data_IF_170458918904
#
_entry.id   IF_170458918904
#
_cell.length_a   1.000
_cell.length_b   1.000
_cell.length_c   1.000
_cell.angle_alpha   90.00
_cell.angle_beta   90.00
_cell.angle_gamma   90.00
#
_symmetry.space_group_name_H-M   'P 1'
#
loop_
_entity.id
_entity.type
_entity.pdbx_description
1 polymer ?
#
# COMPACT_ATOMS: atom_id res chain seq x y z
N UNK A 1 24.13 -0.88 11.87
CA UNK A 1 25.44 -0.81 11.25
C UNK A 1 25.91 -2.03 11.37
N UNK A 2 26.43 -2.22 9.65
CA UNK A 2 26.82 -3.55 9.81
C UNK A 2 28.76 -3.48 9.33
N UNK A 3 29.38 -4.43 9.84
CA UNK A 3 30.61 -4.08 9.05
C UNK A 3 30.77 -3.85 7.76
N UNK A 4 31.83 -2.86 6.87
CA UNK A 4 31.87 -2.67 5.48
C UNK A 4 33.82 -2.34 5.62
N UNK A 5 34.01 -3.72 4.45
CA UNK A 5 35.61 -3.94 4.71
C UNK A 5 36.35 -2.90 3.57
N UNK A 6 36.75 -1.56 4.31
CA UNK A 6 37.32 -0.68 3.91
C UNK A 6 38.86 -0.61 2.97
N UNK A 7 39.68 -1.74 3.45
CA UNK A 7 40.75 -1.87 2.78
C UNK A 7 41.09 -3.35 3.20
N UNK A 8 41.89 -3.84 1.72
CA UNK A 8 42.67 -5.55 1.93
C UNK A 8 43.67 -4.94 2.23
N UNK A 9 44.63 -5.68 3.26
CA UNK A 9 45.81 -5.37 3.81
C UNK A 9 46.74 -7.23 4.16
N UNK A 10 47.59 -6.97 3.10
CA UNK A 10 48.67 -8.18 3.34
C UNK A 10 50.22 -7.62 3.91
N UNK A 11 50.58 -8.09 5.08
CA UNK A 11 51.97 -8.12 5.16
C UNK A 11 51.75 -5.80 5.78
N UNK A 12 50.86 -5.68 5.85
CA UNK A 12 51.03 -3.95 6.06
C UNK A 12 50.83 -3.54 5.14
N UNK A 13 50.91 -3.99 3.66
CA UNK A 13 50.13 -3.10 2.60
C UNK A 13 48.96 -3.31 2.13
N UNK A 14 48.24 -1.70 1.87
CA UNK A 14 47.18 -1.66 1.40
C UNK A 14 47.21 -2.61 0.10
N UNK A 15 46.83 -3.81 -0.51
CA UNK A 15 46.50 -4.50 -2.05
C UNK A 15 45.43 -3.45 -2.17
N UNK A 16 44.18 -3.67 -1.93
CA UNK A 16 43.01 -2.92 -2.29
C UNK A 16 42.52 -1.98 -0.97
N UNK A 17 41.66 -0.97 -2.08
CA UNK A 17 40.99 0.27 -1.00
C UNK A 17 39.78 0.02 -1.64
N UNK A 18 38.39 0.52 -0.55
CA UNK A 18 37.29 0.40 -1.11
C UNK A 18 36.45 1.88 -0.71
N UNK A 19 35.87 1.86 -1.56
CA UNK A 19 35.39 3.83 -1.34
C UNK A 19 34.07 3.67 -0.67
N UNK A 20 32.91 4.18 -0.07
CA UNK A 20 31.73 3.94 0.01
C UNK A 20 30.99 5.51 0.37
N UNK A 21 29.78 5.60 -0.43
CA UNK A 21 28.94 6.49 -0.69
C UNK A 21 27.92 6.26 0.27
N UNK A 22 26.66 6.22 -0.18
CA UNK A 22 25.11 5.35 0.65
C UNK A 22 25.70 3.93 0.68
N UNK A 23 26.36 3.39 -0.82
CA UNK A 23 26.89 2.22 -1.41
C UNK A 23 28.15 2.01 -1.18
N UNK A 24 28.21 1.01 -1.61
CA UNK A 24 30.33 0.43 -2.56
C UNK A 24 30.29 1.33 -3.76
N UNK A 25 30.68 2.45 -3.75
CA UNK A 25 31.20 3.20 -5.17
C UNK A 25 32.21 2.68 -6.02
N UNK A 26 32.97 2.28 -5.22
CA UNK A 26 34.60 2.11 -6.62
C UNK A 26 35.65 1.04 -5.38
N UNK A 27 36.15 0.11 -5.69
CA UNK A 27 37.42 -0.81 -5.60
C UNK A 27 39.02 -0.28 -6.69
N UNK A 28 39.88 0.23 -5.38
CA UNK A 28 41.03 0.97 -5.94
C UNK A 28 42.17 -0.46 -5.81
N UNK A 29 42.79 -1.01 -6.76
CA UNK A 29 43.78 -2.32 -6.64
C UNK A 29 44.91 -1.46 -7.28
N UNK A 30 45.93 -1.76 -6.72
CA UNK A 30 47.47 -1.55 -6.67
C UNK A 30 47.56 0.25 -7.86
N UNK A 31 46.60 1.27 -7.23
CA UNK A 31 46.42 2.58 -7.92
C UNK A 31 45.14 2.68 -9.12
N UNK A 32 44.75 1.52 -9.36
CA UNK A 32 43.62 1.69 -10.32
C UNK A 32 42.13 1.62 -10.15
N UNK A 33 41.39 2.47 -10.28
CA UNK A 33 40.05 2.32 -9.26
C UNK A 33 39.31 1.46 -10.84
N UNK A 34 38.15 1.06 -10.04
CA UNK A 34 37.16 0.67 -11.03
C UNK A 34 35.51 0.89 -10.08
N UNK A 35 34.76 1.14 -10.70
CA UNK A 35 33.17 1.85 -10.55
C UNK A 35 32.89 0.80 -10.84
N UNK A 36 31.83 0.57 -9.57
CA UNK A 36 30.72 -0.49 -9.67
C UNK A 36 29.55 0.32 -10.26
N UNK A 37 29.05 -0.84 -11.16
CA UNK A 37 27.47 0.08 -11.40
C UNK A 37 26.42 -1.31 -11.29
N UNK A 38 25.34 -0.78 -10.21
CA UNK A 38 23.99 -1.66 -10.24
C UNK A 38 23.04 -1.55 -10.89
N UNK A 39 22.74 -2.95 -10.50
CA UNK A 39 20.80 -2.98 -10.96
C UNK A 39 19.81 -2.31 -9.65
N UNK A 40 18.96 -2.60 -10.24
CA UNK A 40 17.89 -1.84 -9.33
C UNK A 40 17.69 -3.07 -8.22
N UNK A 41 17.92 -4.18 -8.20
CA UNK A 41 18.39 -5.53 -6.96
C UNK A 41 19.35 -5.06 -6.03
N UNK A 42 20.09 -4.21 -6.61
CA UNK A 42 21.51 -3.61 -5.85
C UNK A 42 22.94 -5.02 -6.14
N UNK A 43 22.65 -5.42 -7.14
CA UNK A 43 23.71 -6.63 -7.93
C UNK A 43 24.87 -5.66 -8.74
N UNK A 44 26.00 -6.04 -8.46
CA UNK A 44 26.90 -5.74 -9.43
C UNK A 44 26.85 -5.90 -11.18
N UNK A 45 26.43 -5.34 -11.60
CA UNK A 45 26.20 -5.48 -13.11
C UNK A 45 27.16 -5.28 -13.77
N UNK A 46 28.27 -4.79 -13.72
CA UNK A 46 29.43 -4.04 -14.41
C UNK A 46 30.31 -3.08 -13.76
N UNK A 47 31.61 -3.47 -13.94
CA UNK A 47 32.69 -2.23 -13.64
C UNK A 47 33.36 -1.62 -14.70
N UNK A 48 33.38 -0.44 -14.14
CA UNK A 48 33.82 0.73 -15.19
C UNK A 48 34.91 1.49 -14.68
N UNK A 49 36.05 2.05 -15.65
CA UNK A 49 36.84 2.75 -15.74
C UNK A 49 36.54 4.00 -15.21
N UNK A 50 37.75 4.85 -14.87
CA UNK A 50 37.97 6.03 -14.75
C UNK A 50 37.34 7.08 -16.03
N UNK A 51 37.63 6.70 -16.88
CA UNK A 51 36.85 7.52 -18.02
C UNK A 51 35.45 6.33 -18.29
N UNK A 52 34.83 5.82 -17.85
CA UNK A 52 33.41 5.56 -17.68
C UNK A 52 33.17 4.24 -18.66
N UNK A 53 34.28 4.03 -19.06
CA UNK A 53 34.42 2.55 -20.02
C UNK A 53 34.09 1.10 -19.22
N UNK A 54 33.16 0.35 -19.78
CA UNK A 54 32.48 -1.01 -18.97
C UNK A 54 34.07 -1.53 -19.28
N UNK A 55 34.76 -2.35 -18.16
CA UNK A 55 35.67 -3.68 -18.18
C UNK A 55 35.29 -4.45 -17.71
N UNK A 56 34.20 -5.01 -17.38
CA UNK A 56 33.77 -6.25 -16.38
C UNK A 56 32.27 -6.05 -16.92
N UNK A 57 31.65 -7.54 -17.19
CA UNK A 57 30.13 -7.64 -16.76
C UNK A 57 29.76 -8.97 -16.10
N UNK A 58 28.97 -8.94 -15.32
CA UNK A 58 27.95 -10.21 -14.94
C UNK A 58 26.96 -10.20 -14.91
N UNK A 59 26.09 -11.38 -15.01
CA UNK A 59 24.79 -11.98 -15.50
C UNK A 59 24.49 -12.95 -14.27
N UNK A 60 23.40 -12.59 -13.64
CA UNK A 60 23.22 -13.73 -12.60
C UNK A 60 21.75 -14.19 -12.72
N UNK A 61 21.53 -15.57 -12.15
CA UNK A 61 20.26 -16.11 -12.31
C UNK A 61 19.16 -14.92 -11.26
N UNK A 62 18.16 -15.05 -10.79
CA UNK A 62 17.31 -14.59 -9.89
C UNK A 62 17.92 -15.44 -8.25
N UNK A 63 18.62 -16.62 -8.05
CA UNK A 63 19.66 -16.36 -6.59
C UNK A 63 20.65 -15.78 -6.77
N UNK A 64 20.84 -15.60 -7.55
CA UNK A 64 22.64 -15.03 -7.59
C UNK A 64 23.96 -15.96 -8.28
N UNK A 65 23.39 -17.18 -9.07
CA UNK A 65 24.18 -18.25 -10.00
C UNK A 65 24.84 -17.41 -10.94
N UNK A 66 25.71 -16.77 -11.17
CA UNK A 66 26.61 -16.30 -12.41
C UNK A 66 26.61 -17.33 -13.33
N UNK A 67 25.81 -16.41 -14.49
CA UNK A 67 25.36 -17.39 -15.82
C UNK A 67 26.46 -16.74 -16.73
N UNK A 68 27.17 -15.84 -16.51
CA UNK A 68 27.92 -15.25 -17.57
C UNK A 68 28.68 -13.76 -17.07
N UNK A 69 30.37 -14.14 -17.24
CA UNK A 69 31.25 -12.89 -16.96
C UNK A 69 31.69 -12.24 -17.65
N UNK A 70 32.22 -11.17 -17.57
CA UNK A 70 33.90 -10.58 -18.76
C UNK A 70 34.76 -9.88 -17.61
N UNK A 71 35.58 -9.27 -18.56
CA UNK A 71 36.63 -8.73 -17.30
C UNK A 71 37.52 -9.80 -16.63
N UNK A 72 38.77 -9.14 -16.44
CA UNK A 72 39.53 -9.88 -15.84
C UNK A 72 39.59 -9.23 -13.67
N UNK A 73 38.92 -8.44 -14.04
CA UNK A 73 38.92 -7.38 -12.73
C UNK A 73 38.55 -8.46 -11.19
N UNK A 74 39.79 -9.00 -10.59
CA UNK A 74 39.34 -9.13 -9.27
C UNK A 74 38.06 -8.28 -8.23
N UNK A 75 37.36 -8.98 -7.97
CA UNK A 75 36.00 -8.31 -6.88
C UNK A 75 35.44 -9.52 -6.85
N UNK A 76 34.73 -8.96 -5.47
CA UNK A 76 34.51 -9.98 -4.27
C UNK A 76 32.95 -9.58 -4.12
N UNK A 77 32.19 -8.49 -4.31
CA UNK A 77 31.32 -7.64 -4.26
C UNK A 77 30.66 -7.73 -5.58
N UNK A 78 29.05 -8.90 -5.30
CA UNK A 78 28.47 -9.23 -6.92
C UNK A 78 27.14 -9.42 -6.48
N UNK A 79 26.90 -10.43 -6.73
CA UNK A 79 24.97 -10.44 -6.31
C UNK A 79 24.24 -9.76 -5.26
N UNK A 80 23.20 -8.72 -4.83
CA UNK A 80 22.79 -7.95 -4.59
C UNK A 80 24.18 -6.89 -3.49
N UNK A 81 24.98 -6.90 -3.93
CA UNK A 81 26.10 -6.10 -3.60
C UNK A 81 26.64 -6.55 -2.37
N UNK A 82 27.02 -8.03 -2.43
CA UNK A 82 27.55 -8.45 -0.71
C UNK A 82 28.90 -9.63 -1.46
N UNK A 83 29.51 -10.19 -0.29
CA UNK A 83 30.51 -10.18 -0.93
C UNK A 83 30.81 -11.98 -1.19
N UNK A 84 30.91 -12.64 -1.99
CA UNK A 84 31.39 -14.01 -2.74
C UNK A 84 32.50 -14.31 -2.00
N UNK A 85 32.59 -15.37 -0.74
CA UNK A 85 34.02 -15.71 -0.40
C UNK A 85 34.17 -17.17 -1.83
N UNK A 86 35.25 -16.56 -2.40
CA UNK A 86 35.57 -17.56 -3.37
C UNK A 86 36.17 -18.92 -3.45
N UNK A 87 36.63 -19.40 -1.62
CA UNK A 87 37.08 -20.41 -1.39
C UNK A 87 35.58 -21.51 -0.70
N UNK A 88 34.58 -20.94 -0.48
CA UNK A 88 33.60 -21.93 0.16
C UNK A 88 32.16 -21.19 -1.73
N UNK A 89 32.36 -20.40 -2.26
CA UNK A 89 31.66 -20.04 -3.36
C UNK A 89 29.93 -20.17 -2.80
N UNK A 90 30.12 -19.19 -1.55
CA UNK A 90 29.16 -18.73 -0.59
C UNK A 90 29.22 -17.31 -0.75
N UNK A 91 28.01 -16.41 -1.01
CA UNK A 91 27.31 -15.01 -0.60
C UNK A 91 27.83 -14.84 0.79
N UNK A 92 28.39 -13.59 1.31
CA UNK A 92 28.28 -13.41 3.25
C UNK A 92 27.31 -12.38 3.07
N UNK A 93 25.95 -12.79 3.42
CA UNK A 93 25.10 -11.67 3.52
C UNK A 93 24.87 -11.45 5.10
N UNK A 94 26.23 -11.29 5.74
CA UNK A 94 26.70 -10.40 6.86
C UNK A 94 26.16 -11.09 8.01
N UNK A 95 25.46 -12.40 8.31
CA UNK A 95 25.11 -12.73 9.47
C UNK A 95 24.88 -14.26 9.18
N UNK A 96 24.90 -14.50 7.98
CA UNK A 96 24.65 -15.96 7.23
C UNK A 96 25.58 -16.04 5.83
N UNK A 97 26.28 -17.26 5.71
CA UNK A 97 26.46 -17.58 4.23
C UNK A 97 25.01 -18.03 3.28
N UNK A 98 25.46 -18.05 2.48
CA UNK A 98 23.98 -17.74 1.72
C UNK A 98 24.77 -18.38 0.30
N UNK A 99 24.37 -19.46 -0.28
CA UNK A 99 24.75 -20.83 -1.34
C UNK A 99 23.34 -20.81 -2.13
N UNK A 100 24.17 -20.12 -3.59
CA UNK A 100 23.38 -19.37 -4.36
C UNK A 100 23.10 -20.89 -5.20
N UNK A 101 23.87 -21.45 -5.31
CA UNK A 101 23.14 -22.61 -5.70
C UNK A 101 22.38 -23.95 -5.56
N UNK A 102 21.91 -23.47 -4.22
CA UNK A 102 20.90 -24.09 -3.45
C UNK A 102 19.84 -23.35 -3.30
N UNK A 103 20.17 -22.17 -3.52
CA UNK A 103 18.94 -21.07 -2.99
C UNK A 103 18.68 -20.59 -1.85
N UNK A 104 19.26 -20.94 -0.78
CA UNK A 104 19.57 -21.42 0.72
C UNK A 104 20.65 -21.14 1.15
N UNK A 105 20.25 -20.56 2.79
CA UNK A 105 21.32 -20.18 4.08
C UNK A 105 21.93 -21.93 4.53
N UNK A 106 23.15 -21.58 4.75
CA UNK A 106 23.94 -22.46 5.67
C UNK A 106 23.63 -22.68 6.95
N UNK A 107 23.21 -21.32 6.82
CA UNK A 107 22.95 -22.43 8.79
C UNK A 107 21.44 -21.42 9.09
N UNK A 108 21.13 -21.61 10.13
CA UNK A 108 19.98 -22.03 10.77
C UNK A 108 19.46 -20.16 10.91
N UNK A 109 18.42 -19.82 10.64
CA UNK A 109 18.04 -18.54 10.90
C UNK A 109 17.28 -18.56 12.32
N UNK A 110 18.53 -17.26 13.06
CA UNK A 110 18.26 -16.88 14.40
C UNK A 110 16.84 -16.58 14.61
N UNK A 111 15.40 -15.82 14.04
CA UNK A 111 14.45 -15.40 14.51
C UNK A 111 13.83 -16.78 14.03
N UNK A 112 12.63 -16.93 14.72
CA UNK A 112 12.02 -17.84 14.85
C UNK A 112 10.58 -18.15 14.13
N UNK A 113 10.41 -17.04 13.23
CA UNK A 113 9.44 -17.27 12.25
C UNK A 113 8.07 -16.81 12.86
N UNK A 114 7.05 -16.79 12.18
CA UNK A 114 5.48 -16.41 12.36
C UNK A 114 4.68 -17.65 12.09
N UNK A 115 3.87 -18.07 13.40
CA UNK A 115 3.03 -19.30 13.05
C UNK A 115 1.77 -18.95 12.30
N UNK A 116 1.62 -17.85 11.99
CA UNK A 116 0.32 -17.86 11.16
C UNK A 116 1.29 -17.20 9.41
N UNK A 117 2.48 -17.34 9.04
CA UNK A 117 2.96 -16.88 8.05
C UNK A 117 4.27 -18.33 7.88
N UNK A 118 3.54 -19.75 7.83
CA UNK A 118 4.57 -20.83 7.48
C UNK A 118 5.70 -20.71 6.92
N UNK A 119 5.59 -19.52 6.01
CA UNK A 119 6.85 -19.80 5.15
C UNK A 119 8.21 -19.52 5.78
N UNK A 120 7.80 -18.41 6.92
CA UNK A 120 8.95 -18.16 7.67
C UNK A 120 9.00 -18.71 8.72
N UNK A 121 8.82 -20.20 8.72
CA UNK A 121 9.09 -21.31 9.88
C UNK A 121 10.43 -22.00 8.83
N UNK A 122 10.49 -21.52 7.73
CA UNK A 122 11.61 -21.89 6.96
C UNK A 122 13.22 -21.59 7.07
N UNK A 123 13.68 -22.19 7.88
CA UNK A 123 15.59 -21.39 8.52
C UNK A 123 16.26 -21.26 7.63
N UNK A 124 16.03 -22.07 6.20
CA UNK A 124 17.24 -21.80 5.73
C UNK A 124 16.56 -20.91 4.14
N UNK A 125 15.93 -20.91 4.18
CA UNK A 125 15.28 -19.74 3.09
C UNK A 125 16.50 -18.31 2.85
N UNK A 126 16.28 -18.54 1.71
CA UNK A 126 16.77 -16.85 0.77
C UNK A 126 15.47 -16.34 0.43
N UNK A 127 15.67 -14.82 1.00
CA UNK A 127 14.08 -14.11 0.49
C UNK A 127 12.89 -14.65 0.64
N UNK A 128 12.34 -15.78 1.36
CA UNK A 128 11.52 -16.50 0.98
C UNK A 128 11.05 -17.21 0.20
N UNK A 129 11.91 -17.88 -0.57
CA UNK A 129 12.33 -18.41 -2.04
C UNK A 129 11.85 -17.56 -3.67
N UNK A 130 11.80 -16.26 -2.86
CA UNK A 130 10.77 -15.34 -3.95
C UNK A 130 12.13 -14.12 -4.09
N UNK A 131 13.31 -14.64 -4.51
CA UNK A 131 14.64 -13.50 -4.28
C UNK A 131 13.96 -12.23 -5.58
N UNK A 132 13.06 -12.66 -6.64
CA UNK A 132 13.47 -11.36 -7.34
C UNK A 132 12.52 -10.42 -6.56
N UNK A 133 11.34 -10.61 -5.79
CA UNK A 133 10.39 -9.65 -4.95
C UNK A 133 11.34 -9.28 -3.80
N UNK A 134 12.20 -10.20 -3.20
CA UNK A 134 12.55 -9.71 -1.92
C UNK A 134 13.89 -10.15 -1.49
N UNK A 135 14.64 -9.16 -1.07
CA UNK A 135 16.15 -9.10 -0.31
C UNK A 135 16.13 -9.33 0.62
N UNK A 136 17.34 -9.52 1.24
CA UNK A 136 17.60 -9.87 3.04
C UNK A 136 18.90 -9.23 3.02
N UNK A 137 18.80 -8.03 3.46
CA UNK A 137 19.55 -6.57 3.99
C UNK A 137 20.68 -7.27 5.07
N UNK A 138 20.24 -7.95 5.93
CA UNK A 138 20.46 -8.48 6.93
C UNK A 138 21.21 -9.80 7.53
N UNK A 139 20.86 -10.50 6.21
CA UNK A 139 21.30 -12.18 6.70
C UNK A 139 20.03 -12.79 7.75
N UNK A 140 19.20 -12.09 8.53
CA UNK A 140 18.72 -12.74 9.27
C UNK A 140 17.19 -12.25 8.87
N UNK A 141 16.45 -11.53 7.50
CA UNK A 141 15.29 -11.05 7.25
C UNK A 141 15.30 -10.91 6.19
N UNK A 142 14.52 -11.23 5.10
CA UNK A 142 13.94 -10.39 3.71
C UNK A 142 13.31 -9.18 4.46
N UNK A 143 13.91 -8.26 3.40
CA UNK A 143 12.98 -7.10 3.50
C UNK A 143 11.05 -6.81 4.06
N UNK A 144 10.90 -8.03 3.86
CA UNK A 144 9.17 -8.12 4.11
C UNK A 144 9.00 -8.84 5.72
N UNK A 145 10.33 -9.20 6.70
CA UNK A 145 10.55 -9.00 7.45
C UNK A 145 10.51 -8.09 8.81
N UNK A 146 10.73 -7.08 7.90
CA UNK A 146 11.41 -6.19 8.84
C UNK A 146 10.25 -4.96 9.16
N UNK A 147 8.99 -5.11 8.36
CA UNK A 147 7.53 -4.72 8.34
C UNK A 147 6.83 -5.47 9.81
N UNK A 148 7.10 -6.96 9.89
CA UNK A 148 6.70 -7.36 10.86
C UNK A 148 7.70 -7.42 12.30
N UNK A 149 8.76 -7.31 12.33
CA UNK A 149 9.67 -7.11 13.61
C UNK A 149 9.03 -5.65 14.46
N UNK A 150 8.99 -4.83 13.39
CA UNK A 150 8.14 -3.21 13.84
C UNK A 150 7.06 -3.78 14.64
N UNK A 151 6.54 -4.11 14.04
CA UNK A 151 5.09 -4.42 14.52
C UNK A 151 4.55 -5.51 15.77
N UNK A 152 5.33 -6.16 15.94
CA UNK A 152 5.57 -6.99 17.49
C UNK A 152 5.84 -6.14 18.55
N UNK A 153 7.20 -4.96 17.74
CA UNK A 153 7.70 -3.98 19.10
C UNK A 153 6.44 -3.16 19.25
N UNK A 154 5.78 -2.75 18.26
CA UNK A 154 4.53 -1.79 18.52
C UNK A 154 3.67 -2.42 18.89
N UNK A 155 3.21 -3.52 19.12
CA UNK A 155 2.28 -4.34 19.84
C UNK A 155 2.37 -4.54 21.20
N UNK A 156 3.64 -4.91 21.44
CA UNK A 156 4.25 -4.85 22.81
C UNK A 156 4.65 -3.45 23.46
N UNK A 157 4.90 -2.49 22.78
CA UNK A 157 4.69 -0.91 23.24
C UNK A 157 3.84 -0.56 23.62
N UNK A 158 2.34 -0.65 22.57
CA UNK A 158 1.26 -0.39 23.13
C UNK A 158 0.64 -1.10 23.70
N UNK A 159 0.82 -2.61 24.14
CA UNK A 159 0.04 -3.34 25.51
C UNK A 159 0.46 -2.35 26.82
N UNK A 160 2.16 -2.59 26.96
CA UNK A 160 2.74 -1.66 28.18
C UNK A 160 2.11 -0.29 27.86
N UNK A 161 1.77 0.63 27.31
CA UNK A 161 0.81 2.11 27.01
C UNK A 161 -0.37 1.85 27.46
N UNK A 162 -1.17 0.75 27.12
CA UNK A 162 -2.44 0.77 27.21
C UNK A 162 -2.65 0.29 29.10
N UNK A 163 -2.01 -0.29 29.28
CA UNK A 163 -1.98 -1.02 30.70
C UNK A 163 -1.71 0.49 31.68
N UNK A 164 -0.28 1.26 31.17
CA UNK A 164 -0.08 2.28 32.00
C UNK A 164 -1.43 3.47 31.81
N UNK A 165 -1.88 3.42 30.78
CA UNK A 165 -3.20 4.59 30.37
C UNK A 165 -4.28 4.61 31.44
N UNK A 166 -4.56 3.25 31.63
CA UNK A 166 -5.94 2.54 32.60
C UNK A 166 -5.03 2.88 33.99
N UNK A 167 -4.10 2.64 34.08
CA UNK A 167 -3.42 3.16 35.71
C UNK A 167 -3.46 4.32 36.27
N UNK A 168 -2.58 5.22 35.27
CA UNK A 168 -2.50 6.71 35.46
C UNK A 168 -4.29 7.04 35.43
N UNK A 169 -5.37 6.57 34.58
CA UNK A 169 -6.51 7.25 34.25
C UNK A 169 -7.14 7.28 35.55
N UNK A 170 -6.68 5.46 36.49
CA UNK A 170 -7.62 5.44 37.79
C UNK A 170 -6.66 6.26 39.18
N UNK A 171 -5.45 6.14 38.69
CA UNK A 171 -5.00 7.35 39.64
C UNK A 171 -5.22 8.55 39.74
N UNK A 172 -5.15 9.60 38.55
CA UNK A 172 -5.75 10.87 38.53
C UNK A 172 -6.95 10.95 38.94
N UNK A 173 -8.33 9.96 38.55
CA UNK A 173 -9.51 10.07 38.95
C UNK A 173 -9.32 9.70 40.67
N UNK A 174 -8.56 8.85 41.31
CA UNK A 174 -8.24 8.69 42.91
C UNK A 174 -7.69 9.57 44.07
N UNK A 175 -6.61 10.22 42.46
CA UNK A 175 -6.24 11.74 42.81
C UNK A 175 -6.67 12.56 43.22
N UNK A 176 -8.35 13.03 42.78
CA UNK A 176 -8.84 13.96 42.24
C UNK A 176 -8.51 15.07 41.39
N UNK A 177 -7.03 15.06 40.72
CA UNK A 177 -6.64 15.90 39.41
C UNK A 177 -8.01 15.59 38.11
N UNK A 178 -8.78 14.93 37.95
CA UNK A 178 -9.72 14.58 37.01
C UNK A 178 -10.93 13.75 37.57
N UNK A 179 -12.19 14.96 36.96
CA UNK A 179 -13.49 14.88 37.17
C UNK A 179 -13.85 13.11 36.40
N UNK A 180 -14.47 12.25 37.56
CA UNK A 180 -15.00 10.65 37.17
C UNK A 180 -16.10 10.99 35.90
N UNK A 181 -15.69 10.47 34.70
CA UNK A 181 -16.43 10.16 33.49
C UNK A 181 -16.75 8.36 33.79
N UNK A 182 -17.66 7.37 34.03
CA UNK A 182 -18.45 6.46 34.07
C UNK A 182 -18.08 6.08 32.77
N UNK A 183 -18.38 6.84 31.54
CA UNK A 183 -18.28 6.10 30.39
C UNK A 183 -16.95 5.89 29.53
N UNK A 184 -16.17 6.53 29.87
CA UNK A 184 -14.41 6.58 29.52
C UNK A 184 -14.08 5.78 30.30
N UNK A 185 -14.26 5.27 31.72
CA UNK A 185 -13.28 3.97 32.42
C UNK A 185 -13.99 2.74 31.67
N UNK A 186 -15.06 2.64 31.65
CA UNK A 186 -15.91 1.73 31.14
C UNK A 186 -15.63 1.28 29.75
N UNK A 187 -15.13 2.24 29.14
CA UNK A 187 -14.58 1.93 27.57
C UNK A 187 -13.43 1.15 27.71
N UNK A 188 -12.44 1.85 28.64
CA UNK A 188 -10.91 1.59 28.63
C UNK A 188 -10.50 0.00 29.25
N UNK A 189 -11.70 -0.30 30.00
CA UNK A 189 -11.69 -1.60 31.05
C UNK A 189 -12.03 -2.71 29.99
N UNK A 190 -13.49 -2.25 28.98
CA UNK A 190 -13.86 -2.99 27.61
C UNK A 190 -12.94 -3.68 27.05
N UNK A 191 -11.87 -2.19 26.27
CA UNK A 191 -11.44 -2.51 25.40
C UNK A 191 -9.83 -3.48 25.71
N UNK A 192 -9.86 -2.94 27.05
CA UNK A 192 -8.20 -3.94 27.52
C UNK A 192 -7.95 -5.28 27.91
N UNK A 193 -9.63 -5.77 27.68
CA UNK A 193 -10.03 -7.28 28.11
C UNK A 193 -10.26 -7.72 26.85
N UNK A 194 -9.87 -7.25 25.51
CA UNK A 194 -10.61 -8.13 24.29
C UNK A 194 -9.16 -8.62 23.58
N UNK A 195 -9.58 -9.40 22.80
CA UNK A 195 -8.51 -10.32 22.37
C UNK A 195 -8.03 -10.23 21.11
N UNK A 196 -7.00 -9.17 20.52
CA UNK A 196 -6.51 -8.53 19.25
C UNK A 196 -7.26 -9.33 17.90
N UNK A 197 -7.80 -10.49 17.58
CA UNK A 197 -8.72 -11.26 16.22
C UNK A 197 -9.74 -10.54 16.40
N UNK A 198 -10.68 -10.31 17.65
CA UNK A 198 -11.99 -9.85 17.77
C UNK A 198 -12.07 -8.49 17.30
N UNK A 199 -10.66 -7.53 18.03
CA UNK A 199 -11.35 -5.83 17.53
C UNK A 199 -11.46 -5.72 16.02
N UNK A 200 -10.46 -6.50 15.03
CA UNK A 200 -10.44 -5.89 13.99
C UNK A 200 -11.37 -6.63 12.90
N UNK A 201 -12.57 -7.40 13.92
CA UNK A 201 -14.11 -7.76 13.00
C UNK A 201 -15.19 -6.68 13.79
N UNK A 202 -14.54 -6.35 14.87
CA UNK A 202 -15.38 -5.31 15.60
C UNK A 202 -15.29 -4.22 15.19
N UNK A 203 -14.00 -3.66 14.15
CA UNK A 203 -13.77 -2.58 13.56
C UNK A 203 -14.65 -2.27 12.09
N UNK A 204 -14.84 -3.47 11.54
CA UNK A 204 -15.57 -3.66 10.38
C UNK A 204 -17.01 -3.41 10.69
N UNK A 205 -17.55 -2.75 11.52
CA UNK A 205 -18.98 -2.62 11.06
C UNK A 205 -19.64 -1.05 12.12
N UNK A 206 -18.92 -0.08 11.98
CA UNK A 206 -19.07 1.12 12.43
C UNK A 206 -18.50 1.73 11.20
N UNK A 207 -19.83 2.13 10.37
CA UNK A 207 -19.87 3.02 8.82
C UNK A 207 -19.80 4.61 9.54
N UNK A 208 -18.47 5.07 10.48
CA UNK A 208 -18.29 6.27 10.78
C UNK A 208 -17.52 7.02 9.04
N UNK A 209 -19.05 8.02 8.90
CA UNK A 209 -18.68 9.30 7.90
C UNK A 209 -17.15 9.43 8.05
N UNK A 210 -16.58 9.37 7.09
CA UNK A 210 -14.48 10.12 6.97
C UNK A 210 -15.05 11.00 6.38
N UNK A 211 -14.39 12.00 6.37
CA UNK A 211 -14.21 13.04 5.76
C UNK A 211 -13.34 14.17 5.91
N UNK A 212 -12.39 14.72 5.13
CA UNK A 212 -11.73 16.09 5.56
C UNK A 212 -12.59 17.35 5.42
N UNK A 213 -11.67 18.35 5.86
CA UNK A 213 -12.12 20.01 5.46
C UNK A 213 -11.89 20.41 4.79
N UNK A 214 -12.46 21.13 3.72
CA UNK A 214 -12.81 21.78 2.48
C UNK A 214 -11.09 22.31 1.93
N UNK A 215 -10.42 22.95 3.02
CA UNK A 215 -9.36 23.29 2.45
C UNK A 215 -8.29 22.71 2.35
N UNK A 216 -8.83 20.88 3.09
CA UNK A 216 -7.45 20.08 2.69
C UNK A 216 -7.32 19.47 1.41
N UNK A 217 -6.03 20.01 1.21
CA UNK A 217 -5.16 19.71 -0.28
C UNK A 217 -5.27 18.39 -0.61
N UNK A 218 -5.51 18.03 -1.67
CA UNK A 218 -5.30 16.43 -2.64
C UNK A 218 -4.49 16.55 -3.78
N UNK A 219 -3.41 15.58 -3.58
CA UNK A 219 -2.83 15.56 -5.06
C UNK A 219 -3.53 15.03 -6.24
N UNK A 220 -3.44 15.84 -6.71
CA UNK A 220 -3.68 15.95 -8.51
C UNK A 220 -2.76 15.47 -9.01
N UNK A 221 -3.42 15.54 -10.58
CA UNK A 221 -2.16 15.48 -11.89
C UNK A 221 -2.18 16.95 -11.67
N UNK A 222 -2.50 17.74 -11.48
CA UNK A 222 -2.24 19.13 -12.08
C UNK A 222 -1.19 20.13 -10.70
N UNK A 223 -1.08 18.93 -9.67
CA UNK A 223 -0.81 19.85 -8.24
C UNK A 223 -1.74 19.53 -7.44
N UNK A 224 -1.68 20.22 -6.60
CA UNK A 224 -2.30 20.19 -5.14
C UNK A 224 -3.39 21.01 -5.10
N UNK A 225 -4.87 20.43 -5.15
CA UNK A 225 -6.37 21.03 -4.91
C UNK A 225 -6.83 20.80 -3.82
N UNK A 226 -7.53 21.72 -3.06
CA UNK A 226 -8.40 21.95 -2.21
C UNK A 226 -9.56 20.78 -2.38
N UNK A 227 -9.90 19.63 -1.38
CA UNK A 227 -10.50 18.85 -1.73
C UNK A 227 -12.38 19.31 -1.69
N UNK A 228 -12.81 20.60 -1.61
CA UNK A 228 -13.59 20.94 -1.99
C UNK A 228 -13.72 21.54 -3.41
N UNK A 229 -12.71 21.55 -3.96
CA UNK A 229 -12.82 22.10 -5.35
C UNK A 229 -12.55 20.76 -6.39
N UNK A 230 -12.04 19.11 -6.35
CA UNK A 230 -11.87 18.69 -6.90
C UNK A 230 -13.24 18.13 -7.25
N UNK A 231 -13.07 17.70 -8.46
CA UNK A 231 -14.43 17.11 -9.40
C UNK A 231 -14.75 15.93 -10.00
N UNK A 232 -15.52 15.04 -10.02
CA UNK A 232 -15.57 13.88 -10.88
C UNK A 232 -15.08 14.17 -12.07
N UNK A 233 -14.00 12.99 -12.51
CA UNK A 233 -13.11 13.19 -13.70
C UNK A 233 -11.66 13.87 -13.70
N UNK A 234 -11.50 14.26 -12.24
CA UNK A 234 -10.40 14.48 -12.03
C UNK A 234 -9.39 13.57 -11.88
N UNK A 235 -7.67 13.14 -11.69
CA UNK A 235 -7.03 12.16 -11.67
C UNK A 235 -6.37 12.85 -10.39
N UNK A 236 -6.23 11.64 -9.33
CA UNK A 236 -5.93 12.23 -8.20
C UNK A 236 -4.47 10.60 -8.28
N UNK A 237 -3.76 11.02 -7.31
CA UNK A 237 -2.66 10.18 -7.23
C UNK A 237 -3.49 9.36 -6.00
N UNK A 238 -3.10 7.66 -6.12
CA UNK A 238 -3.56 6.36 -5.23
C UNK A 238 -2.50 5.84 -5.13
N UNK A 239 -2.55 5.03 -3.96
CA UNK A 239 -2.13 3.86 -3.84
C UNK A 239 -2.60 2.52 -3.84
N UNK A 240 -1.92 1.96 -4.67
CA UNK A 240 -2.51 0.35 -4.40
C UNK A 240 -1.84 -0.54 -3.11
N UNK A 241 -2.53 -0.81 -2.51
CA UNK A 241 -1.78 -1.39 -1.09
C UNK A 241 -1.62 -2.88 -1.33
N UNK A 242 -2.10 -3.77 -2.94
CA UNK A 242 -1.71 -4.87 -3.03
C UNK A 242 -0.39 -4.76 -3.64
N UNK A 243 -0.29 -4.08 -4.41
CA UNK A 243 1.29 -3.47 -5.25
C UNK A 243 2.02 -2.92 -4.47
N UNK A 244 1.60 -1.95 -3.99
CA UNK A 244 2.99 -0.94 -2.93
C UNK A 244 2.63 -0.04 -4.04
N UNK A 245 2.21 0.51 -5.21
CA UNK A 245 2.85 1.08 -6.43
C UNK A 245 1.62 2.28 -6.16
N UNK A 246 1.83 3.38 -6.08
CA UNK A 246 0.84 4.81 -6.11
C UNK A 246 0.78 5.40 -8.12
N UNK A 247 -0.50 5.45 -8.50
CA UNK A 247 -0.56 6.01 -9.55
C UNK A 247 -2.10 7.24 -9.86
N UNK A 248 -1.99 7.85 -10.67
CA UNK A 248 -3.38 8.83 -11.03
C UNK A 248 -4.40 7.69 -11.22
N UNK A 249 -5.36 8.09 -10.86
CA UNK A 249 -7.00 7.42 -10.98
C UNK A 249 -8.01 8.57 -11.00
N UNK A 250 -8.71 8.37 -11.76
CA UNK A 250 -9.91 9.26 -11.78
C UNK A 250 -10.80 9.45 -10.66
N UNK A 251 -11.07 10.27 -10.22
CA UNK A 251 -12.23 10.48 -9.30
C UNK A 251 -13.68 10.23 -9.43
N UNK A 252 -14.42 9.01 -9.53
CA UNK A 252 -15.36 8.92 -9.69
C UNK A 252 -16.54 9.22 -8.81
N UNK A 253 -16.58 9.51 -7.56
CA UNK A 253 -17.69 10.03 -6.77
C UNK A 253 -17.17 11.15 -5.57
N UNK A 254 -17.74 12.14 -5.47
CA UNK A 254 -17.73 13.22 -4.47
C UNK A 254 -18.71 12.65 -2.81
N UNK A 255 -18.16 12.77 -1.66
CA UNK A 255 -19.13 12.89 -0.48
C UNK A 255 -18.95 14.05 0.15
N UNK A 256 -20.02 14.58 0.09
CA UNK A 256 -20.21 16.19 0.62
C UNK A 256 -21.09 15.51 2.17
N UNK A 257 -20.74 16.13 3.25
CA UNK A 257 -21.40 15.89 4.02
C UNK A 257 -21.25 17.40 5.09
N UNK A 258 -22.62 18.14 5.51
CA UNK A 258 -22.96 18.97 6.41
C UNK A 258 -23.29 18.64 7.79
N UNK A 259 -23.11 19.67 8.98
CA UNK A 259 -23.65 19.33 10.18
C UNK A 259 -22.04 19.15 11.15
N UNK A 260 -22.46 19.40 12.46
CA UNK A 260 -21.97 19.08 13.08
C UNK A 260 -20.93 17.46 13.34
N UNK A 261 -19.65 18.01 13.69
CA UNK A 261 -18.54 17.29 13.38
C UNK A 261 -17.41 16.79 14.36
N UNK A 262 -17.21 15.57 14.36
CA UNK A 262 -15.75 16.02 15.56
C UNK A 262 -15.15 15.70 14.45
N UNK A 263 -13.52 16.98 14.75
CA UNK A 263 -12.36 16.99 13.52
C UNK A 263 -11.12 16.86 14.61
N UNK A 264 -10.10 16.39 13.77
CA UNK A 264 -8.99 16.74 14.57
C UNK A 264 -8.01 17.31 13.88
N UNK A 265 -7.47 18.20 14.49
CA UNK A 265 -6.30 18.85 13.33
C UNK A 265 -4.78 18.40 14.10
N UNK A 266 -4.14 17.65 13.25
CA UNK A 266 -2.78 16.81 13.01
C UNK A 266 -2.07 17.58 12.55
N UNK A 267 -0.73 18.22 13.44
CA UNK A 267 0.30 19.05 12.90
C UNK A 267 1.46 18.09 12.88
N UNK A 268 2.03 18.29 11.69
CA UNK A 268 2.91 17.46 11.28
C UNK A 268 4.42 18.01 11.52
N UNK A 269 5.75 17.34 11.00
CA UNK A 269 7.10 17.87 10.98
C UNK A 269 7.24 18.61 10.51
N UNK A 270 6.37 18.97 8.97
CA UNK A 270 6.62 20.24 8.49
C UNK A 270 6.48 21.35 8.61
N UNK A 271 5.23 21.31 9.69
CA UNK A 271 4.29 22.54 10.15
C UNK A 271 3.07 22.83 9.55
N UNK A 272 2.83 21.51 8.83
CA UNK A 272 1.30 21.71 8.07
C UNK A 272 0.71 20.98 9.12
N UNK A 273 -0.99 21.89 8.68
CA UNK A 273 -2.18 20.88 9.94
C UNK A 273 -3.00 20.07 8.97
N UNK A 274 -3.34 19.15 8.86
CA UNK A 274 -4.77 18.08 7.88
C UNK A 274 -5.74 18.36 9.34
N UNK A 275 -6.85 18.49 9.03
CA UNK A 275 -7.76 18.35 9.52
C UNK A 275 -8.58 17.32 8.92
N UNK A 276 -9.00 16.12 9.56
CA UNK A 276 -9.96 14.92 9.19
C UNK A 276 -11.28 14.71 10.46
N UNK A 277 -11.82 14.27 10.30
CA UNK A 277 -12.95 13.84 10.88
C UNK A 277 -12.46 12.79 12.31
N UNK A 278 -12.96 12.47 13.15
CA UNK A 278 -12.09 11.58 14.07
C UNK A 278 -12.17 10.42 13.47
N UNK A 279 -13.02 9.81 12.60
CA UNK A 279 -12.82 8.48 12.04
C UNK A 279 -12.34 8.37 10.90
N UNK A 280 -11.31 9.13 10.39
CA UNK A 280 -10.60 9.22 8.76
C UNK A 280 -9.34 8.42 9.45
N UNK A 281 -9.08 6.85 8.49
CA UNK A 281 -7.49 6.27 8.66
C UNK A 281 -6.61 7.23 7.54
N UNK A 282 -5.45 6.99 8.39
CA UNK A 282 -4.53 7.50 7.92
C UNK A 282 -3.40 6.13 7.97
N UNK A 283 -2.55 6.07 7.24
CA UNK A 283 -1.49 4.91 6.70
C UNK A 283 -0.30 5.14 7.82
N UNK A 284 0.00 4.53 8.84
CA UNK A 284 0.75 4.56 9.93
C UNK A 284 1.85 3.29 9.08
N UNK A 285 3.04 3.71 8.53
CA UNK A 285 4.31 3.15 7.98
C UNK A 285 4.66 1.94 8.88
N UNK A 286 5.34 2.53 9.98
CA UNK A 286 5.82 1.88 11.51
C UNK A 286 4.79 1.08 11.35
N UNK A 287 3.47 0.85 11.41
CA UNK A 287 2.75 -0.41 11.77
C UNK A 287 1.85 -1.10 10.97
N UNK A 288 2.57 -0.53 9.86
CA UNK A 288 1.81 -1.32 8.56
C UNK A 288 0.19 -1.69 8.67
N UNK A 289 -0.79 -0.38 9.31
CA UNK A 289 -2.28 -0.16 9.40
C UNK A 289 -2.53 1.21 9.99
N UNK A 290 -3.69 0.99 9.39
CA UNK A 290 -4.96 1.89 9.06
C UNK A 290 -5.33 2.49 10.21
N UNK A 291 -5.03 3.59 10.86
CA UNK A 291 -5.55 4.31 12.34
C UNK A 291 -6.56 5.48 12.13
N UNK A 292 -7.55 5.07 12.72
CA UNK A 292 -8.41 6.45 12.50
C UNK A 292 -8.02 8.35 13.42
N UNK A 293 -7.80 9.16 12.67
CA UNK A 293 -7.76 10.29 12.82
C UNK A 293 -7.73 10.40 14.72
N UNK A 294 -8.95 10.09 15.38
CA UNK A 294 -9.07 10.38 16.58
C UNK A 294 -8.23 9.27 17.35
N UNK A 295 -7.78 8.41 16.95
CA UNK A 295 -7.22 7.36 17.55
C UNK A 295 -5.27 7.43 17.45
N UNK A 296 -5.06 8.79 16.39
CA UNK A 296 -3.11 8.88 16.69
C UNK A 296 -2.96 9.44 17.93
N UNK A 297 -1.53 9.09 17.75
CA UNK A 297 -1.02 9.88 19.02
C UNK A 297 -0.28 10.53 18.37
N UNK A 298 0.86 11.45 19.08
CA UNK A 298 2.11 11.91 19.04
C UNK A 298 3.38 11.10 19.10
N UNK A 299 4.28 11.94 18.33
CA UNK A 299 5.40 10.44 17.71
C UNK A 299 4.95 9.50 16.91
N UNK A 300 3.84 8.99 16.40
CA UNK A 300 3.65 8.82 15.22
C UNK A 300 4.34 9.36 14.08
N UNK A 301 3.97 7.90 12.90
CA UNK A 301 4.96 9.27 11.68
C UNK A 301 3.67 8.45 10.54
N UNK A 302 3.45 9.39 9.69
CA UNK A 302 2.76 9.41 8.79
C UNK A 302 3.68 9.10 6.91
N UNK A 303 3.26 8.22 6.10
CA UNK A 303 3.64 8.01 4.70
C UNK A 303 3.62 9.60 4.01
N UNK A 304 4.24 9.71 3.40
CA UNK A 304 4.39 11.00 2.91
C UNK A 304 4.26 10.32 1.29
N UNK A 305 3.56 10.62 -0.13
CA UNK A 305 3.59 10.64 -1.65
C UNK A 305 5.00 10.27 -2.13
N UNK A 306 6.51 10.74 -1.34
CA UNK A 306 7.64 10.62 -1.68
C UNK A 306 7.78 9.47 -1.24
N UNK A 307 7.45 8.41 -0.19
CA UNK A 307 7.16 7.59 0.22
C UNK A 307 8.70 8.52 1.51
N UNK A 308 8.69 10.00 2.11
CA UNK A 308 9.28 9.94 2.91
C UNK A 308 7.97 10.18 4.09
N UNK A 309 8.99 10.05 5.59
CA UNK A 309 7.92 10.24 6.77
C UNK A 309 7.59 11.18 7.44
N UNK A 310 7.00 11.29 7.70
CA UNK A 310 6.36 13.04 8.66
C UNK A 310 6.01 12.17 9.88
N UNK A 311 6.16 12.80 10.63
CA UNK A 311 5.92 12.75 12.29
C UNK A 311 4.73 13.28 12.63
N UNK A 312 3.92 13.29 13.80
CA UNK A 312 2.99 13.90 14.39
C UNK A 312 3.62 14.62 15.34
N UNK A 313 3.42 15.79 15.31
CA UNK A 313 3.88 16.74 16.57
C UNK A 313 2.61 17.18 17.60
N UNK A 314 1.75 17.73 17.18
CA UNK A 314 0.45 17.87 18.09
C UNK A 314 -1.01 17.58 17.34
N UNK A 315 -1.82 17.29 18.20
CA UNK A 315 -3.20 16.73 17.82
C UNK A 315 -4.06 17.69 18.64
N UNK A 316 -5.14 17.92 17.92
CA UNK A 316 -6.60 18.58 18.79
C UNK A 316 -7.58 18.26 18.32
N UNK A 317 -8.52 18.04 19.09
CA UNK A 317 -9.95 17.65 18.95
C UNK A 317 -10.47 18.77 18.96
N UNK A 318 -11.56 18.91 17.90
CA UNK A 318 -13.01 19.90 18.67
C UNK A 318 -14.19 19.29 17.53
N UNK A 319 -15.08 20.04 18.11
CA UNK A 319 -16.22 19.80 17.59
C UNK A 319 -16.71 21.11 16.88
N UNK A 320 -17.28 21.27 15.87
CA UNK A 320 -17.80 22.21 14.83
C UNK A 320 -18.66 22.03 14.06
N UNK A 321 -19.47 22.84 13.47
CA UNK A 321 -20.48 22.50 12.31
C UNK A 321 -19.50 23.20 10.85
N UNK A 322 -19.44 22.22 10.28
CA UNK A 322 -18.46 21.92 8.99
C UNK A 322 -19.06 21.55 7.87
N UNK A 323 -18.71 22.00 6.72
CA UNK A 323 -18.81 21.00 5.23
C UNK A 323 -17.41 20.52 5.08
N UNK A 324 -17.88 18.90 5.02
CA UNK A 324 -16.83 17.94 4.94
C UNK A 324 -16.77 17.18 3.61
N UNK A 325 -15.88 16.87 3.28
CA UNK A 325 -15.35 16.00 1.75
C UNK A 325 -14.87 14.81 2.16
N UNK A 326 -14.95 13.49 0.97
CA UNK A 326 -14.45 12.97 0.91
C UNK A 326 -14.76 12.60 -0.62
N UNK A 327 -13.60 11.81 -1.25
CA UNK A 327 -13.53 11.36 -2.69
C UNK A 327 -13.40 9.54 -2.60
N UNK A 328 -14.09 9.43 -3.82
CA UNK A 328 -14.08 7.46 -4.39
C UNK A 328 -12.90 7.73 -5.53
N UNK A 329 -11.82 7.44 -5.93
CA UNK A 329 -11.22 7.07 -6.79
C UNK A 329 -11.54 5.14 -7.62
N UNK A 330 -11.49 5.52 -8.78
CA UNK A 330 -11.88 4.41 -9.63
C UNK A 330 -11.45 2.57 -9.39
N UNK A 331 -10.33 3.01 -8.88
CA UNK A 331 -9.89 1.54 -8.65
C UNK A 331 -9.03 0.73 -6.83
N UNK A 332 -8.55 1.82 -6.46
CA UNK A 332 -7.93 1.77 -4.92
C UNK A 332 -8.70 2.77 -4.57
N UNK A 333 -8.51 2.46 -2.78
CA UNK A 333 -9.81 2.99 -1.96
C UNK A 333 -8.44 3.96 -1.47
N UNK A 334 -7.47 4.47 -1.73
CA UNK A 334 -6.91 5.79 -1.63
C UNK A 334 -6.19 6.79 -2.22
N UNK A 335 -6.16 7.80 -1.40
CA UNK A 335 -5.50 9.06 -1.84
C UNK A 335 -4.99 10.01 -0.80
N UNK A 336 -4.31 10.77 -1.86
CA UNK A 336 -2.69 11.37 -0.94
C UNK A 336 -3.42 13.23 -0.30
N UNK A 337 -3.45 13.40 0.43
CA UNK A 337 -3.84 14.63 1.44
C UNK A 337 -2.55 15.67 2.00
N UNK A 338 -2.84 16.53 1.66
CA UNK A 338 -2.12 17.44 2.47
C UNK A 338 -0.86 17.73 1.75
N UNK A 339 0.46 18.52 1.56
CA UNK A 339 1.12 19.32 0.85
C UNK A 339 2.40 18.36 0.94
N UNK A 340 2.75 17.59 1.87
CA UNK A 340 3.84 16.24 1.48
C UNK A 340 2.69 15.17 1.19
N UNK A 341 1.46 15.29 1.00
CA UNK A 341 0.82 13.92 0.22
C UNK A 341 0.67 12.88 0.91
N UNK A 342 0.04 12.47 2.62
CA UNK A 342 0.02 12.14 3.10
C UNK A 342 -0.69 10.57 2.59
N UNK A 343 -0.76 9.42 3.25
CA UNK A 343 -1.72 8.54 3.00
C UNK A 343 -2.94 8.33 3.83
N UNK A 344 -3.70 8.34 3.08
CA UNK A 344 -5.42 8.53 3.47
C UNK A 344 -6.57 7.25 2.64
N UNK A 345 -7.38 6.36 3.78
CA UNK A 345 -8.27 5.71 3.24
C UNK A 345 -9.08 5.97 3.27
N UNK A 346 -10.06 5.87 1.92
CA UNK A 346 -11.81 6.59 1.95
C UNK A 346 -12.13 4.91 2.37
N UNK A 347 -12.01 4.67 3.99
CA UNK A 347 -12.53 3.18 4.92
C UNK A 347 -13.89 3.32 4.34
N UNK A 348 -14.45 2.12 4.16
CA UNK A 348 -15.43 1.44 3.51
C UNK A 348 -16.84 1.55 3.77
N UNK A 349 -16.81 2.90 3.41
CA UNK A 349 -18.48 2.96 2.76
C UNK A 349 -18.68 1.82 1.81
N UNK A 350 -19.21 0.66 1.69
CA UNK A 350 -19.83 0.31 0.49
C UNK A 350 -20.84 0.98 0.01
N UNK A 351 -20.22 1.45 -1.57
CA UNK A 351 -20.76 2.18 -2.46
C UNK A 351 -22.12 1.89 -2.53
N UNK A 352 -22.92 2.79 -1.75
CA UNK A 352 -24.27 2.51 -2.32
C UNK A 352 -24.32 2.93 -3.78
N UNK A 353 -24.74 2.30 -4.59
CA UNK A 353 -24.73 2.86 -6.39
C UNK A 353 -24.77 3.79 -6.76
N UNK A 354 -23.58 4.35 -7.43
CA UNK A 354 -23.26 5.76 -8.11
C UNK A 354 -24.33 5.69 -9.41
N UNK A 355 -25.44 6.38 -8.76
CA UNK A 355 -26.54 6.80 -9.91
C UNK A 355 -25.29 7.98 -11.09
N UNK A 356 -25.29 7.29 -12.31
CA UNK A 356 -24.66 8.10 -13.62
C UNK A 356 -25.70 8.80 -14.18
N UNK A 357 -26.53 9.28 -14.67
CA UNK A 357 -27.67 9.70 -15.54
C UNK A 357 -27.30 10.45 -16.46
N UNK A 358 -27.40 9.94 -18.05
CA UNK A 358 -27.05 10.42 -19.21
C UNK A 358 -27.94 10.40 -20.32
N UNK A 359 -28.01 10.73 -21.22
CA UNK A 359 -28.94 11.20 -22.32
C UNK A 359 -29.55 10.18 -23.08
N UNK A 360 -29.03 9.44 -23.33
CA UNK A 360 -29.02 8.06 -24.37
C UNK A 360 -28.25 6.49 -23.85
N UNK A 361 -28.97 5.53 -24.49
CA UNK A 361 -28.30 4.60 -24.61
C UNK A 361 -26.29 4.45 -25.05
N UNK A 362 -26.39 4.48 -25.81
CA UNK A 362 -24.74 5.16 -26.81
C UNK A 362 -24.47 5.81 -25.56
N UNK A 363 -24.64 7.19 -25.08
CA UNK A 363 -24.00 7.57 -23.70
C UNK A 363 -23.54 6.73 -22.67
N UNK A 364 -24.68 6.11 -22.20
CA UNK A 364 -24.72 5.09 -21.33
C UNK A 364 -23.54 3.86 -21.64
N UNK A 365 -23.75 3.44 -23.20
CA UNK A 365 -22.61 2.23 -23.10
C UNK A 365 -21.02 3.04 -23.40
N UNK A 366 -21.20 3.84 -24.12
CA UNK A 366 -19.51 4.53 -23.91
C UNK A 366 -19.47 4.68 -23.12
N UNK A 367 -19.69 5.81 -21.71
CA UNK A 367 -19.10 5.41 -20.14
C UNK A 367 -18.87 4.63 -19.39
N UNK A 368 -19.85 3.58 -19.94
CA UNK A 368 -19.59 1.97 -19.16
C UNK A 368 -17.87 1.48 -19.89
N UNK A 369 -18.13 1.35 -21.13
CA UNK A 369 -16.81 1.17 -21.62
C UNK A 369 -15.43 2.02 -21.71
N UNK A 370 -15.65 3.50 -20.85
CA UNK A 370 -14.61 4.43 -20.68
C UNK A 370 -13.99 3.80 -19.05
N UNK A 371 -14.92 3.33 -17.87
CA UNK A 371 -15.09 2.71 -16.87
C UNK A 371 -14.42 1.35 -17.28
N UNK A 372 -15.14 0.43 -17.90
CA UNK A 372 -14.16 -0.57 -18.15
C UNK A 372 -12.71 -0.61 -18.30
N UNK A 373 -12.64 0.02 -18.90
CA UNK A 373 -11.21 0.27 -20.12
C UNK A 373 -10.97 -0.92 -21.01
N UNK A 374 -9.86 -1.40 -21.73
CA UNK A 374 -9.77 -2.41 -22.42
C UNK A 374 -10.15 -3.51 -22.24
N UNK A 375 -10.83 -4.15 -22.92
CA UNK A 375 -11.36 -5.22 -22.45
C UNK A 375 -10.52 -6.73 -22.87
N UNK A 376 -9.84 -7.44 -22.14
CA UNK A 376 -9.34 -8.95 -22.19
C UNK A 376 -10.05 -10.08 -22.35
N UNK A 377 -10.25 -9.95 -24.06
CA UNK A 377 -10.78 -10.63 -24.49
C UNK A 377 -10.88 -12.43 -23.92
N UNK A 378 -9.51 -12.48 -23.42
CA UNK A 378 -9.41 -13.90 -23.06
C UNK A 378 -9.67 -14.31 -21.30
N UNK A 379 -10.02 -12.98 -20.80
CA UNK A 379 -10.74 -13.42 -19.40
C UNK A 379 -12.21 -12.91 -20.12
N UNK A 380 -13.15 -12.74 -21.02
CA UNK A 380 -14.59 -12.23 -21.31
C UNK A 380 -15.29 -13.31 -21.13
N UNK A 381 -15.91 -13.13 -19.71
CA UNK A 381 -17.15 -14.22 -19.54
C UNK A 381 -18.51 -13.54 -19.66
N UNK A 382 -19.50 -14.28 -20.10
CA UNK A 382 -20.85 -14.26 -20.50
C UNK A 382 -21.72 -14.39 -19.01
N UNK A 383 -22.38 -12.84 -18.67
CA UNK A 383 -22.89 -12.72 -17.13
C UNK A 383 -24.67 -13.21 -17.79
N UNK A 384 -25.11 -14.33 -16.98
CA UNK A 384 -26.51 -14.88 -17.46
C UNK A 384 -27.59 -13.94 -16.33
N UNK A 385 -28.68 -13.78 -16.41
CA UNK A 385 -29.82 -13.13 -15.38
C UNK A 385 -30.21 -13.80 -14.64
N UNK A 386 -30.25 -13.26 -13.54
CA UNK A 386 -30.73 -14.70 -12.19
C UNK A 386 -31.82 -14.22 -11.40
N UNK A 387 -32.25 -13.24 -11.98
CA UNK A 387 -33.37 -12.53 -10.95
C UNK A 387 -34.62 -13.30 -11.82
N UNK A 388 -34.98 -13.93 -10.96
CA UNK A 388 -36.82 -14.43 -11.18
C UNK A 388 -37.45 -13.51 -11.88
N UNK A 389 -38.26 -13.20 -12.48
CA UNK A 389 -39.55 -12.37 -13.03
C UNK A 389 -38.62 -10.69 -13.73
N UNK A 390 -37.60 -10.66 -13.74
CA UNK A 390 -36.40 -9.60 -14.81
C UNK A 390 -37.01 -10.47 -16.24
N UNK A 391 -36.93 -9.46 -17.47
CA UNK A 391 -37.09 -9.91 -18.66
C UNK A 391 -35.36 -10.43 -18.87
N UNK A 392 -34.61 -10.14 -18.35
CA UNK A 392 -32.86 -10.56 -18.70
C UNK A 392 -32.83 -12.29 -17.68
N UNK A 393 -33.92 -12.99 -17.35
CA UNK A 393 -33.64 -13.83 -16.33
C UNK A 393 -33.45 -15.45 -17.55
N UNK A 394 -32.14 -15.73 -17.47
CA UNK A 394 -31.73 -16.40 -18.02
C UNK A 394 -31.00 -16.21 -19.36
N UNK A 395 -31.49 -15.24 -19.88
CA UNK A 395 -30.45 -14.55 -20.54
C UNK A 395 -29.16 -14.01 -20.70
N UNK A 396 -27.99 -13.69 -21.42
CA UNK A 396 -26.68 -12.99 -21.59
C UNK A 396 -27.40 -11.06 -20.99
N UNK A 397 -26.58 -10.72 -20.43
CA UNK A 397 -27.31 -9.71 -19.55
C UNK A 397 -25.91 -8.59 -19.20
N UNK A 398 -24.70 -9.20 -19.86
CA UNK A 398 -23.90 -9.00 -19.76
C UNK A 398 -22.31 -9.65 -19.83
N UNK A 399 -21.28 -9.07 -19.20
CA UNK A 399 -20.24 -9.81 -19.15
C UNK A 399 -18.72 -9.12 -17.97
N UNK A 400 -18.21 -10.18 -17.53
CA UNK A 400 -16.75 -9.61 -16.50
C UNK A 400 -15.73 -10.26 -17.43
N UNK A 401 -14.81 -9.26 -17.43
CA UNK A 401 -13.20 -9.21 -17.89
C UNK A 401 -12.35 -8.96 -16.83
N UNK A 402 -11.22 -8.88 -17.16
CA UNK A 402 -10.09 -8.54 -16.15
C UNK A 402 -8.91 -7.51 -16.96
N UNK A 403 -9.31 -6.51 -16.29
CA UNK A 403 -8.55 -5.36 -17.03
C UNK A 403 -6.88 -4.91 -16.10
N UNK A 404 -5.55 -5.34 -16.45
CA UNK A 404 -4.55 -4.38 -15.01
C UNK A 404 -4.76 -5.36 -14.37
N UNK A 405 -4.89 -6.98 -14.07
CA UNK A 405 -5.45 -7.67 -12.85
C UNK A 405 -6.68 -7.95 -12.11
N UNK A 406 -7.48 -6.64 -12.66
CA UNK A 406 -8.51 -6.22 -11.86
C UNK A 406 -9.79 -6.85 -12.54
N UNK A 407 -10.91 -7.20 -11.89
CA UNK A 407 -11.90 -7.49 -12.53
C UNK A 407 -12.99 -6.81 -12.39
N UNK A 408 -13.70 -6.61 -13.75
CA UNK A 408 -14.77 -5.62 -13.92
C UNK A 408 -15.65 -6.41 -14.67
N UNK A 409 -17.56 -5.77 -14.02
CA UNK A 409 -17.93 -6.29 -14.90
C UNK A 409 -19.17 -5.28 -15.59
N UNK A 410 -19.57 -6.01 -16.88
CA UNK A 410 -20.74 -4.84 -17.43
C UNK A 410 -21.86 -5.40 -17.24
N UNK A 411 -23.35 -4.91 -16.95
CA UNK A 411 -24.35 -5.64 -16.70
C UNK A 411 -25.53 -4.51 -17.28
N UNK A 412 -26.13 -5.20 -18.22
CA UNK A 412 -27.27 -4.43 -18.38
C UNK A 412 -28.52 -4.47 -17.61
N UNK A 413 -29.27 -3.72 -16.90
CA UNK A 413 -30.54 -4.07 -16.47
C UNK A 413 -31.38 -3.52 -16.17
N UNK A 414 -32.70 -3.13 -16.56
CA UNK A 414 -33.74 -2.44 -15.91
C UNK A 414 -34.24 -2.61 -14.38
N UNK A 415 -34.74 -1.65 -13.62
CA UNK A 415 -35.71 -0.99 -12.33
C UNK A 415 -36.76 -0.21 -13.11
N UNK A 416 -37.68 -0.76 -12.50
CA UNK A 416 -38.66 0.27 -12.38
C UNK A 416 -38.85 1.41 -11.84
N UNK A 417 -37.94 1.96 -10.95
CA UNK A 417 -37.22 3.02 -10.06
C UNK A 417 -36.66 4.12 -11.01
N UNK A 418 -35.93 3.22 -11.73
CA UNK A 418 -34.35 4.15 -12.40
C UNK A 418 -34.08 4.07 -13.84
N UNK A 419 -35.54 2.97 -14.21
CA UNK A 419 -35.38 2.77 -15.74
C UNK A 419 -35.00 1.65 -15.99
N UNK A 420 -34.14 1.84 -17.34
CA UNK A 420 -32.70 1.25 -18.00
C UNK A 420 -30.97 1.45 -17.50
N UNK A 421 -30.25 0.54 -17.38
CA UNK A 421 -29.47 1.35 -16.71
C UNK A 421 -28.59 0.28 -17.06
N UNK A 422 -26.46 0.85 -17.41
CA UNK A 422 -26.03 -0.56 -17.55
C UNK A 422 -24.92 -0.16 -16.17
N UNK A 423 -24.99 -1.59 -15.42
CA UNK A 423 -23.97 -1.37 -14.25
C UNK A 423 -22.58 -1.61 -14.87
N UNK A 424 -21.80 -1.01 -14.09
CA UNK A 424 -19.91 -1.15 -14.39
C UNK A 424 -19.83 -1.59 -12.96
N UNK A 425 -18.71 -2.62 -12.58
CA UNK A 425 -18.47 -2.78 -11.29
C UNK A 425 -16.94 -3.16 -11.35
N UNK A 426 -16.21 -2.88 -9.89
CA UNK A 426 -15.04 -3.12 -10.35
C UNK A 426 -14.59 -3.54 -8.55
N UNK A 427 -13.78 -4.63 -8.60
CA UNK A 427 -13.63 -5.39 -7.60
C UNK A 427 -13.30 -6.57 -7.57
N UNK A 428 -13.07 -7.47 -5.95
CA UNK A 428 -12.94 -8.88 -6.80
C UNK A 428 -13.62 -9.76 -6.14
N UNK A 429 -14.15 -11.05 -7.20
CA UNK A 429 -15.11 -12.18 -6.61
C UNK A 429 -16.79 -11.39 -6.15
N UNK A 430 -16.96 -11.91 -4.71
CA UNK A 430 -18.04 -11.31 -3.87
C UNK A 430 -17.68 -9.62 -3.45
N UNK A 431 -16.46 -9.74 -3.38
CA UNK A 431 -16.07 -8.11 -2.89
C UNK A 431 -15.77 -6.96 -4.31
N UNK A 432 -17.04 -7.12 -5.01
CA UNK A 432 -17.02 -5.97 -6.32
C UNK A 432 -17.74 -4.34 -5.36
N UNK A 433 -17.14 -3.98 -5.15
CA UNK A 433 -17.27 -2.55 -3.88
C UNK A 433 -17.52 -1.10 -4.86
N UNK A 434 -17.19 -1.21 -6.08
CA UNK A 434 -17.95 0.18 -6.94
C UNK A 434 -18.92 -0.09 -7.42
N UNK A 435 -20.48 0.29 -7.48
CA UNK A 435 -21.42 -0.23 -8.35
C UNK A 435 -21.45 1.27 -9.42
N UNK A 436 -21.23 1.38 -10.38
CA UNK A 436 -21.90 2.64 -11.36
C UNK A 436 -23.26 2.00 -12.06
N UNK A 437 -24.28 2.67 -11.98
CA UNK A 437 -25.75 2.61 -12.31
C UNK A 437 -25.46 3.83 -13.11
N UNK A 438 -25.41 3.19 -14.36
CA UNK A 438 -25.35 4.52 -15.22
C UNK A 438 -26.40 4.63 -16.48
N UNK A 439 -27.61 5.81 -15.74
CA UNK A 439 -28.93 5.44 -16.05
C UNK A 439 -29.11 6.19 -17.56
N UNK A 440 -30.17 5.58 -18.81
CA UNK A 440 -30.74 6.16 -19.47
C UNK A 440 -32.25 6.16 -19.96
N UNK A 441 -32.78 7.40 -20.31
CA UNK A 441 -33.95 7.35 -21.20
C UNK A 441 -34.51 5.90 -21.33
N UNK A 442 -36.08 5.32 -21.08
CA UNK A 442 -36.56 3.96 -21.27
C UNK A 442 -37.13 3.30 -20.80
N UNK A 443 -37.88 2.34 -21.51
CA UNK A 443 -38.83 1.78 -20.69
C UNK A 443 -38.34 0.22 -20.40
N UNK A 444 -39.08 -0.64 -19.94
CA UNK A 444 -38.61 -1.58 -19.66
C UNK A 444 -38.94 -3.04 -21.28
N UNK A 445 -39.78 -2.34 -22.20
CA UNK A 445 -39.48 -2.91 -23.91
C UNK A 445 -38.50 -2.47 -24.47
N UNK A 446 -37.83 -1.49 -23.86
CA UNK A 446 -36.27 -0.80 -24.80
C UNK A 446 -35.44 -1.76 -24.10
N UNK A 447 -35.38 -1.78 -22.83
CA UNK A 447 -34.50 -2.23 -22.18
C UNK A 447 -34.13 -4.06 -22.70
N UNK A 448 -35.68 -4.74 -23.10
CA UNK A 448 -35.90 -6.04 -23.68
C UNK A 448 -35.43 -5.94 -25.23
N UNK A 449 -35.81 -4.83 -25.94
CA UNK A 449 -34.72 -4.56 -27.46
C UNK A 449 -33.60 -4.59 -27.23
N UNK A 450 -32.95 -4.04 -26.38
CA UNK A 450 -30.96 -4.42 -26.08
C UNK A 450 -30.81 -5.19 -25.61
N UNK A 451 -31.37 -6.32 -24.62
CA UNK A 451 -31.18 -7.71 -24.85
C UNK A 451 -30.99 -8.04 -25.80
N UNK A 452 -31.85 -8.36 -26.91
CA UNK A 452 -32.07 -9.01 -28.11
C UNK A 452 -30.57 -8.42 -28.85
N UNK A 453 -30.26 -7.34 -29.05
CA UNK A 453 -29.02 -7.22 -29.31
C UNK A 453 -27.36 -8.01 -28.66
N UNK A 454 -27.86 -7.90 -27.70
CA UNK A 454 -26.27 -8.48 -26.34
C UNK A 454 -27.06 -10.60 -26.90
N UNK A 455 -27.56 -10.08 -26.74
CA UNK A 455 -27.95 -11.88 -27.41
C UNK A 455 -28.20 -13.04 -28.47
#
# INVERSE_FOLDING_TARGET
>A
DYAQVLAEVTNGTTEVSYTYGDDLVSQTRAGTPSYYLYDGHGSTRALADASGSLTDSYDYDAFGVLLNSSGDTENAYRYTGEQLDQNLDQYYLRARYYDQNSGRFTQMDTWMGLNHDPVTLHKYLYANADPVAHIDPTGNFSLGSVMSGINVMGNLAMRAYNAYSLVDSVFRISSGEEAFDPMSLGTSIILSRLPTKLSSKLITKICGKNSFDGETLVSTENGLVPIADVKIGDRVWAYNEETGISKLQEVVHLIVGEGEKKIVDITLSNGEVIKATVGHPFYIPTQGEWVNAGELTKNQALLGIDGGILSILALSSKTENLVVYNLTVIADHTYYVGRSGVLSHNSSCRLKEVRVPVHSYEAARNKALQLLGPIDQAFRRNILGRLSGSKGHGKVVGFETKVDGVWKQFRLDYDPTKGPHINVKVGKGNDMIVNHSIEFPGSEIDFEKLLKLIN
#
